data_IF_764902452242
#
_entry.id   IF_764902452242
#
_cell.length_a   1.000
_cell.length_b   1.000
_cell.length_c   1.000
_cell.angle_alpha   90.00
_cell.angle_beta   90.00
_cell.angle_gamma   90.00
#
_symmetry.space_group_name_H-M   'P 1'
#
loop_
_entity.id
_entity.type
_entity.pdbx_description
1 polymer ?
#
# COMPACT_ATOMS: atom_id res chain seq x y z
N UNK A 1 61.24 -26.03 64.11
CA UNK A 1 60.89 -24.93 63.42
C UNK A 1 60.36 -26.14 62.33
N UNK A 2 58.89 -25.48 62.64
CA UNK A 2 58.19 -26.34 61.33
C UNK A 2 57.95 -25.59 60.13
N UNK A 3 58.22 -26.01 59.27
CA UNK A 3 57.71 -24.87 57.73
C UNK A 3 56.51 -25.44 57.20
N UNK A 4 55.88 -24.69 57.45
CA UNK A 4 54.01 -24.57 57.06
C UNK A 4 54.20 -23.99 55.49
N UNK A 5 53.72 -24.66 54.39
CA UNK A 5 53.62 -24.36 53.20
C UNK A 5 51.91 -24.08 52.86
N UNK A 6 51.81 -23.47 52.23
CA UNK A 6 50.40 -22.52 51.39
C UNK A 6 49.91 -23.52 50.15
N UNK A 7 48.53 -24.01 51.30
CA UNK A 7 47.73 -24.27 49.68
C UNK A 7 47.14 -23.39 49.19
N UNK A 8 47.22 -23.84 47.88
CA UNK A 8 46.57 -23.36 46.37
C UNK A 8 45.26 -23.82 46.84
N UNK A 9 44.47 -23.04 46.60
CA UNK A 9 43.05 -23.36 45.68
C UNK A 9 42.59 -22.70 44.93
N UNK A 10 42.59 -23.77 43.60
CA UNK A 10 42.48 -23.30 42.37
C UNK A 10 40.89 -23.46 42.13
N UNK A 11 40.02 -22.47 42.19
CA UNK A 11 39.12 -22.38 41.55
C UNK A 11 38.98 -22.58 40.04
N UNK A 12 38.21 -23.46 39.39
CA UNK A 12 37.94 -23.77 38.68
C UNK A 12 36.51 -22.93 38.52
N UNK A 13 36.39 -21.63 37.87
CA UNK A 13 34.93 -21.21 37.22
C UNK A 13 34.60 -22.00 36.01
N UNK A 14 33.78 -22.65 35.77
CA UNK A 14 32.81 -23.24 34.66
C UNK A 14 32.35 -22.22 34.13
N UNK A 15 32.25 -22.12 33.03
CA UNK A 15 31.98 -20.86 32.18
C UNK A 15 30.74 -21.69 31.66
N UNK A 16 29.37 -21.76 32.32
CA UNK A 16 27.96 -22.62 31.48
C UNK A 16 27.99 -21.28 30.51
N UNK A 17 28.54 -21.73 28.94
CA UNK A 17 27.82 -21.00 27.66
C UNK A 17 26.37 -21.63 27.21
N UNK A 18 25.37 -20.85 27.93
CA UNK A 18 24.00 -21.54 27.66
C UNK A 18 23.89 -20.97 25.92
N UNK A 19 24.26 -21.57 24.92
CA UNK A 19 23.96 -21.51 23.58
C UNK A 19 22.68 -21.35 23.71
N UNK A 20 21.95 -19.70 23.95
CA UNK A 20 20.40 -19.12 23.25
C UNK A 20 20.43 -19.79 21.68
N UNK A 21 19.71 -20.94 21.73
CA UNK A 21 19.63 -21.58 20.11
C UNK A 21 18.51 -20.25 19.45
N UNK A 22 18.82 -19.33 18.61
CA UNK A 22 18.60 -18.32 18.11
C UNK A 22 17.31 -19.34 17.15
N UNK A 23 16.45 -19.23 17.16
CA UNK A 23 15.90 -19.89 16.62
C UNK A 23 15.75 -18.97 15.02
N UNK A 24 15.72 -20.06 14.30
CA UNK A 24 15.87 -19.62 12.76
C UNK A 24 14.88 -18.92 12.37
N UNK A 25 14.98 -17.63 11.74
CA UNK A 25 13.63 -17.07 11.20
C UNK A 25 13.15 -17.67 10.37
N UNK A 26 11.63 -17.45 10.19
CA UNK A 26 10.71 -18.50 9.14
C UNK A 26 11.23 -18.31 8.03
N UNK A 27 11.58 -19.61 7.00
CA UNK A 27 11.90 -19.66 5.70
C UNK A 27 10.45 -19.45 4.86
N UNK A 28 10.23 -18.75 3.54
CA UNK A 28 9.12 -18.73 3.15
C UNK A 28 9.05 -20.11 2.01
N UNK A 29 10.24 -20.60 1.69
CA UNK A 29 10.49 -21.53 1.09
C UNK A 29 10.36 -23.11 2.07
N UNK A 30 9.94 -23.27 3.37
CA UNK A 30 10.08 -24.13 4.01
C UNK A 30 8.44 -24.56 3.71
N UNK A 31 7.85 -26.14 3.39
CA UNK A 31 6.60 -27.03 2.73
C UNK A 31 5.48 -26.34 4.73
N UNK A 32 6.16 -26.27 5.98
CA UNK A 32 5.66 -26.12 6.66
C UNK A 32 4.74 -24.79 6.85
N UNK A 33 5.66 -23.55 6.49
CA UNK A 33 5.71 -22.10 6.18
C UNK A 33 4.39 -22.04 5.32
N UNK A 34 4.38 -22.87 3.99
CA UNK A 34 3.72 -22.58 2.50
C UNK A 34 2.57 -23.26 3.29
N UNK A 35 2.58 -24.22 3.96
CA UNK A 35 1.48 -24.91 4.54
C UNK A 35 0.19 -23.56 5.38
N UNK A 36 1.03 -23.24 6.21
CA UNK A 36 0.57 -21.86 6.45
C UNK A 36 0.18 -21.16 6.58
N UNK A 37 0.67 -20.23 5.31
CA UNK A 37 0.48 -19.47 4.58
C UNK A 37 -0.64 -19.78 3.72
N UNK A 38 -0.88 -20.69 3.45
CA UNK A 38 -2.00 -21.08 2.31
C UNK A 38 -2.83 -21.51 2.93
N UNK A 39 -3.01 -21.92 4.48
CA UNK A 39 -3.96 -22.12 5.96
C UNK A 39 -5.31 -20.52 5.87
N UNK A 40 -4.39 -19.85 6.19
CA UNK A 40 -4.21 -18.20 6.60
C UNK A 40 -5.19 -17.57 5.25
N UNK A 41 -4.84 -18.02 3.70
CA UNK A 41 -5.35 -17.06 2.52
C UNK A 41 -6.31 -17.57 2.55
N UNK A 42 -7.11 -19.22 2.51
CA UNK A 42 -7.93 -19.73 2.44
C UNK A 42 -9.35 -19.62 3.43
N UNK A 43 -8.45 -19.57 4.72
CA UNK A 43 -9.55 -19.01 5.99
C UNK A 43 -9.97 -17.95 5.59
N UNK A 44 -9.42 -16.76 5.09
CA UNK A 44 -9.74 -15.15 4.94
C UNK A 44 -10.27 -15.39 3.44
N UNK A 45 -10.46 -16.02 2.52
CA UNK A 45 -11.27 -16.01 1.25
C UNK A 45 -12.62 -16.83 1.44
N UNK A 46 -12.51 -17.50 2.45
CA UNK A 46 -14.23 -18.11 2.72
C UNK A 46 -14.80 -16.81 3.63
N UNK A 47 -13.85 -16.37 4.70
CA UNK A 47 -14.80 -15.57 5.40
C UNK A 47 -15.48 -14.21 5.13
N UNK A 48 -14.83 -13.73 3.80
CA UNK A 48 -15.20 -12.26 2.49
C UNK A 48 -15.95 -12.83 1.76
N UNK A 49 -16.39 -14.75 1.35
CA UNK A 49 -16.75 -14.47 0.24
C UNK A 49 -18.19 -15.13 0.27
N UNK A 50 -18.94 -14.44 1.30
CA UNK A 50 -20.37 -14.92 1.86
C UNK A 50 -20.41 -16.23 1.20
N UNK A 51 -21.56 -16.71 0.40
CA UNK A 51 -22.10 -17.90 0.93
C UNK A 51 -20.81 -19.04 -0.86
N UNK A 52 -20.07 -18.16 -1.26
CA UNK A 52 -18.97 -18.52 -2.21
C UNK A 52 -17.57 -17.88 -1.59
N UNK A 53 -16.96 -18.61 -1.73
CA UNK A 53 -14.95 -17.78 -1.47
C UNK A 53 -15.05 -16.99 -2.69
N UNK A 54 -13.97 -15.94 -2.05
CA UNK A 54 -13.80 -14.41 -2.69
C UNK A 54 -13.25 -15.40 -4.07
N UNK A 55 -13.66 -14.73 -5.05
CA UNK A 55 -12.96 -15.35 -6.65
C UNK A 55 -11.61 -15.62 -7.07
N UNK A 56 -10.97 -14.54 -6.72
CA UNK A 56 -9.74 -14.63 -6.77
C UNK A 56 -8.46 -13.62 -5.77
N UNK A 57 -7.82 -14.58 -5.20
CA UNK A 57 -6.42 -14.49 -4.91
C UNK A 57 -5.01 -14.55 -5.33
N UNK A 58 -3.68 -13.50 -5.43
CA UNK A 58 -2.56 -13.68 -5.34
C UNK A 58 -1.72 -13.36 -4.27
N UNK A 59 -1.02 -14.16 -3.73
CA UNK A 59 0.02 -14.00 -2.65
C UNK A 59 1.25 -14.75 -3.23
N UNK A 60 1.99 -13.68 -2.88
CA UNK A 60 3.66 -13.68 -3.00
C UNK A 60 3.82 -13.35 -1.74
N UNK A 61 5.55 -14.19 -0.84
CA UNK A 61 6.12 -14.13 0.34
C UNK A 61 7.57 -14.55 -0.32
N UNK A 62 8.24 -13.26 0.07
CA UNK A 62 9.73 -13.50 -0.19
C UNK A 62 10.12 -13.29 1.25
N UNK A 63 11.23 -14.40 1.91
CA UNK A 63 11.53 -13.79 2.55
C UNK A 63 13.54 -13.03 2.50
N UNK A 64 14.37 -12.47 3.34
CA UNK A 64 15.53 -12.24 3.26
C UNK A 64 16.44 -12.97 2.59
N UNK A 65 16.24 -14.46 2.79
CA UNK A 65 17.35 -15.31 2.77
C UNK A 65 17.40 -16.03 1.68
N UNK A 66 16.48 -15.62 0.23
CA UNK A 66 16.08 -16.03 -0.94
C UNK A 66 14.60 -17.06 -0.84
N UNK A 67 14.39 -17.56 0.28
CA UNK A 67 13.14 -18.08 0.21
C UNK A 67 11.60 -17.47 -0.48
N UNK A 68 10.65 -18.33 -0.95
CA UNK A 68 9.84 -17.53 -1.67
C UNK A 68 9.02 -18.53 -1.76
N UNK A 69 7.78 -17.65 -1.90
CA UNK A 69 6.43 -18.85 -1.83
C UNK A 69 5.28 -17.51 -2.47
N UNK A 70 4.91 -18.58 -3.26
CA UNK A 70 4.07 -17.51 -4.80
C UNK A 70 2.98 -17.97 -5.10
N UNK A 71 1.68 -17.83 -5.03
CA UNK A 71 0.40 -18.82 -5.31
C UNK A 71 -0.81 -18.07 -5.62
N UNK A 72 -1.29 -18.37 -6.72
CA UNK A 72 -2.81 -18.00 -7.01
C UNK A 72 -3.76 -18.91 -6.22
N UNK A 73 -4.66 -18.52 -5.97
CA UNK A 73 -6.20 -19.62 -4.94
C UNK A 73 -7.56 -18.48 -6.01
N UNK A 74 -8.34 -19.75 -7.35
CA UNK A 74 -9.33 -19.38 -7.57
C UNK A 74 -9.28 -18.74 -8.94
N UNK A 75 -10.37 -18.35 -9.32
CA UNK A 75 -10.49 -17.71 -10.92
C UNK A 75 -9.89 -16.42 -11.09
N UNK A 76 -9.65 -16.13 -12.12
CA UNK A 76 -9.11 -15.01 -12.72
C UNK A 76 -10.26 -14.20 -13.62
N UNK A 77 -11.03 -15.09 -14.14
CA UNK A 77 -12.72 -14.63 -14.68
C UNK A 77 -13.28 -15.63 -14.25
N UNK A 78 -14.66 -15.41 -13.36
CA UNK A 78 -15.68 -16.77 -13.37
C UNK A 78 -16.64 -16.68 -14.90
N UNK A 79 -16.44 -16.09 -15.64
CA UNK A 79 -17.44 -16.27 -16.64
C UNK A 79 -16.85 -17.70 -17.76
N UNK A 80 -15.45 -17.51 -17.70
CA UNK A 80 -14.61 -18.46 -18.40
C UNK A 80 -14.07 -19.71 -17.47
N UNK A 81 -14.32 -19.22 -16.67
CA UNK A 81 -13.70 -20.02 -15.09
C UNK A 81 -11.90 -20.13 -15.81
N UNK A 82 -11.48 -19.52 -16.16
CA UNK A 82 -10.00 -19.35 -16.02
C UNK A 82 -9.56 -19.00 -14.94
N UNK A 83 -8.21 -19.86 -14.82
CA UNK A 83 -7.68 -19.72 -13.43
C UNK A 83 -7.00 -18.63 -12.93
N UNK A 84 -6.62 -18.26 -12.03
CA UNK A 84 -5.94 -16.96 -12.08
C UNK A 84 -4.48 -17.43 -11.69
N UNK A 85 -3.59 -16.82 -12.13
CA UNK A 85 -1.63 -16.91 -12.72
C UNK A 85 -1.12 -15.56 -11.77
N UNK A 86 -0.41 -16.29 -11.38
CA UNK A 86 0.99 -15.20 -10.75
C UNK A 86 1.17 -13.70 -11.69
N UNK A 87 1.09 -13.99 -12.89
CA UNK A 87 1.07 -13.20 -14.14
C UNK A 87 -0.14 -12.35 -14.29
N UNK A 88 -1.21 -12.04 -13.61
CA UNK A 88 -2.30 -11.85 -13.88
C UNK A 88 -2.31 -10.31 -13.49
N UNK A 89 -2.10 -8.79 -14.37
CA UNK A 89 -2.61 -7.37 -14.07
C UNK A 89 -3.54 -7.68 -13.00
N UNK A 90 -3.37 -6.83 -12.23
CA UNK A 90 -4.18 -6.52 -11.04
C UNK A 90 -4.54 -4.36 -11.37
N UNK A 91 -5.94 -3.87 -10.84
CA UNK A 91 -5.75 -2.41 -10.56
C UNK A 91 -5.22 -2.49 -8.87
N UNK A 92 -4.06 -1.71 -8.68
CA UNK A 92 -3.27 -1.28 -7.73
C UNK A 92 -3.99 -0.81 -6.70
N UNK A 93 -5.01 0.37 -7.05
CA UNK A 93 -5.70 1.45 -6.08
C UNK A 93 -4.39 2.09 -5.36
N UNK A 94 -5.14 2.50 -4.51
CA UNK A 94 -4.02 3.21 -3.86
C UNK A 94 -2.76 3.28 -3.52
N UNK A 95 -2.09 2.00 -3.99
CA UNK A 95 -0.54 1.68 -3.96
C UNK A 95 -0.32 2.79 -5.24
N UNK A 96 -1.08 3.55 -6.25
CA UNK A 96 -0.34 4.90 -6.79
C UNK A 96 0.29 5.57 -6.07
N UNK A 97 -0.37 5.80 -5.02
CA UNK A 97 0.25 6.88 -4.18
C UNK A 97 1.58 6.61 -3.69
N UNK A 98 2.08 6.01 -4.01
CA UNK A 98 3.65 5.41 -3.58
C UNK A 98 4.52 6.02 -4.75
N UNK A 99 3.93 5.86 -5.90
CA UNK A 99 4.59 5.85 -7.23
C UNK A 99 4.47 7.68 -7.09
N UNK A 100 3.48 8.59 -7.15
CA UNK A 100 3.23 9.65 -6.97
C UNK A 100 4.46 10.66 -5.85
N UNK A 101 3.98 10.27 -4.67
CA UNK A 101 5.38 10.53 -3.61
C UNK A 101 6.53 9.84 -3.95
N UNK A 102 7.05 9.66 -4.56
CA UNK A 102 8.58 9.21 -4.80
C UNK A 102 8.85 9.92 -6.33
N UNK A 103 7.75 10.61 -6.99
CA UNK A 103 7.87 11.67 -8.27
C UNK A 103 8.67 12.72 -7.17
N UNK A 104 7.44 13.24 -6.12
CA UNK A 104 7.50 14.12 -5.51
C UNK A 104 8.99 14.76 -5.09
N UNK A 105 9.38 13.26 -4.15
CA UNK A 105 10.78 13.30 -3.04
C UNK A 105 11.60 13.45 -3.89
N UNK A 106 11.71 13.14 -5.45
CA UNK A 106 12.84 13.14 -6.19
C UNK A 106 12.97 14.58 -6.85
N UNK A 107 11.78 15.44 -6.96
CA UNK A 107 12.02 16.90 -7.01
C UNK A 107 12.02 17.11 -5.66
N UNK A 108 11.87 17.02 -4.59
CA UNK A 108 12.88 17.54 -3.30
C UNK A 108 14.34 16.95 -3.47
N UNK A 109 14.57 16.29 -4.09
CA UNK A 109 16.37 15.81 -4.23
C UNK A 109 17.03 16.56 -5.04
N UNK A 110 15.61 16.88 -6.39
CA UNK A 110 16.50 18.33 -6.87
C UNK A 110 16.75 19.57 -6.89
N UNK A 111 16.05 19.35 -5.35
CA UNK A 111 16.03 21.20 -5.28
C UNK A 111 14.87 21.97 -5.87
N UNK A 112 14.10 21.26 -6.75
CA UNK A 112 12.73 21.96 -7.23
C UNK A 112 11.33 22.16 -6.47
N UNK A 113 11.51 21.62 -5.22
CA UNK A 113 10.56 21.63 -4.52
C UNK A 113 11.10 21.10 -3.07
N UNK A 114 10.31 21.64 -1.76
CA UNK A 114 10.64 21.55 -0.51
C UNK A 114 9.17 21.07 0.30
N UNK A 115 9.95 19.75 1.17
CA UNK A 115 8.25 19.64 1.55
C UNK A 115 7.51 20.47 2.78
N UNK A 116 7.97 21.70 2.85
CA UNK A 116 7.56 22.57 3.95
C UNK A 116 7.02 23.72 2.95
N UNK A 117 7.65 24.04 1.35
CA UNK A 117 6.17 24.08 0.66
C UNK A 117 4.56 24.66 0.67
N UNK A 118 4.21 25.56 0.38
CA UNK A 118 2.89 25.97 0.88
C UNK A 118 1.93 25.62 -0.57
N UNK A 119 0.72 25.00 -0.44
CA UNK A 119 0.13 24.80 -1.51
C UNK A 119 -0.30 25.99 -2.40
N UNK A 120 -0.48 26.97 -1.74
CA UNK A 120 -0.64 28.74 -2.40
C UNK A 120 0.31 29.14 -3.48
N UNK A 121 1.51 28.47 -2.77
CA UNK A 121 2.60 28.53 -4.27
C UNK A 121 3.06 27.82 -5.26
N UNK A 122 1.54 27.27 -5.50
CA UNK A 122 2.07 26.28 -6.91
C UNK A 122 0.80 26.94 -7.43
N UNK A 123 1.00 27.28 -8.79
CA UNK A 123 -0.14 27.69 -10.15
C UNK A 123 -1.05 26.50 -10.18
N UNK A 124 -1.80 25.94 -9.81
CA UNK A 124 -2.69 24.89 -10.23
C UNK A 124 -3.75 25.77 -11.09
N UNK A 125 -4.19 26.65 -11.25
CA UNK A 125 -5.31 26.82 -12.07
C UNK A 125 -6.38 27.44 -11.70
N UNK A 126 -6.59 27.15 -10.10
CA UNK A 126 -8.00 27.01 -9.41
C UNK A 126 -7.19 27.78 -7.80
N UNK A 127 -8.83 27.98 -7.08
CA UNK A 127 -8.20 28.66 -5.71
C UNK A 127 -8.73 27.46 -4.54
N UNK A 128 -7.55 27.20 -3.63
CA UNK A 128 -8.05 26.26 -2.80
C UNK A 128 -8.32 26.94 -1.25
N UNK A 129 -9.53 27.17 -0.82
CA UNK A 129 -9.39 27.76 0.68
C UNK A 129 -8.89 26.95 1.31
N UNK A 130 -7.32 28.30 2.30
CA UNK A 130 -6.47 27.85 3.47
C UNK A 130 -5.62 27.07 2.57
N UNK A 131 -5.13 26.97 1.19
CA UNK A 131 -3.99 26.52 0.62
C UNK A 131 -2.53 27.09 1.43
N UNK A 132 -2.76 28.73 2.02
CA UNK A 132 -1.74 29.41 2.35
C UNK A 132 -1.06 28.70 4.02
N UNK A 133 -1.83 27.57 4.47
CA UNK A 133 -1.79 26.74 5.39
C UNK A 133 -1.49 25.37 5.42
N UNK A 134 -1.47 24.97 3.92
CA UNK A 134 -1.31 23.42 3.72
C UNK A 134 0.24 23.04 2.85
N UNK A 135 0.74 22.10 3.78
CA UNK A 135 2.04 22.22 3.09
C UNK A 135 2.47 20.77 2.29
N UNK A 136 3.21 20.92 1.21
CA UNK A 136 3.37 19.88 0.41
C UNK A 136 3.10 18.64 1.52
N UNK A 137 4.39 18.55 2.27
CA UNK A 137 3.83 17.32 3.75
C UNK A 137 3.29 16.78 3.77
N UNK A 138 2.24 17.45 4.41
CA UNK A 138 0.48 17.58 5.22
C UNK A 138 -0.13 16.74 3.76
N UNK A 139 0.15 16.86 2.47
CA UNK A 139 -0.35 16.51 1.93
C UNK A 139 -0.34 15.39 1.49
N UNK A 140 1.25 14.78 1.61
CA UNK A 140 1.87 13.22 1.77
C UNK A 140 1.01 12.40 2.32
N UNK A 141 1.38 12.99 4.14
CA UNK A 141 0.88 12.40 5.20
C UNK A 141 -0.25 12.51 5.93
N UNK A 142 -1.82 12.70 4.50
CA UNK A 142 -3.00 12.90 5.01
C UNK A 142 -3.54 13.62 5.80
N UNK A 143 -2.63 15.14 6.31
CA UNK A 143 -2.85 15.55 7.08
C UNK A 143 -3.57 17.22 6.51
N UNK A 144 -3.77 17.18 5.75
CA UNK A 144 -4.14 18.91 5.10
C UNK A 144 -5.38 19.24 5.77
N UNK A 145 -6.11 18.22 6.44
CA UNK A 145 -8.06 18.81 6.41
C UNK A 145 -8.51 18.49 5.36
N UNK A 146 -8.22 18.73 4.21
CA UNK A 146 -9.08 18.29 3.01
C UNK A 146 -9.93 17.24 3.04
N UNK A 147 -11.17 17.99 3.01
CA UNK A 147 -12.80 17.04 2.32
C UNK A 147 -12.20 15.92 1.43
N UNK A 148 -12.55 14.45 1.19
CA UNK A 148 -12.63 13.27 0.28
C UNK A 148 -13.30 13.79 -0.51
N UNK A 149 -12.62 13.62 -1.84
CA UNK A 149 -13.20 14.05 -3.04
C UNK A 149 -13.93 12.93 -3.83
N UNK A 150 -14.39 11.73 -3.42
CA UNK A 150 -14.97 11.32 -3.54
C UNK A 150 -16.08 11.14 -2.47
N UNK A 151 -16.55 11.81 -1.65
CA UNK A 151 -17.83 11.71 -0.96
C UNK A 151 -18.45 13.13 -1.46
N UNK A 152 -18.04 13.83 -2.27
CA UNK A 152 -18.60 14.80 -2.64
C UNK A 152 -19.91 14.47 -3.04
N UNK A 153 -21.42 15.68 -2.98
CA UNK A 153 -22.10 15.54 -3.40
C UNK A 153 -22.60 15.61 -4.62
N UNK A 154 -21.64 15.90 -5.61
CA UNK A 154 -21.90 16.20 -6.98
C UNK A 154 -21.67 14.45 -7.78
N UNK A 155 -20.79 13.68 -6.83
CA UNK A 155 -20.64 12.48 -7.53
C UNK A 155 -21.86 11.69 -7.01
N UNK A 156 -23.08 11.19 -7.68
CA UNK A 156 -23.89 10.35 -7.96
C UNK A 156 -23.51 8.95 -8.22
N UNK A 157 -23.10 8.16 -7.57
CA UNK A 157 -22.39 6.47 -8.03
C UNK A 157 -22.79 6.11 -8.77
N UNK A 158 -24.56 6.54 -9.20
CA UNK A 158 -25.19 5.51 -9.74
C UNK A 158 -25.66 6.27 -11.22
N UNK A 159 -24.71 7.18 -11.57
CA UNK A 159 -24.82 8.18 -12.82
C UNK A 159 -22.97 8.00 -13.22
N UNK A 160 -21.80 7.43 -12.32
CA UNK A 160 -20.94 7.07 -13.11
C UNK A 160 -20.67 6.19 -13.91
N UNK A 161 -20.35 6.32 -15.01
CA UNK A 161 -19.87 5.51 -15.67
C UNK A 161 -18.35 5.24 -16.57
N UNK A 162 -18.06 3.98 -16.93
CA UNK A 162 -16.68 3.81 -17.16
C UNK A 162 -16.28 4.67 -17.99
N UNK A 163 -17.04 5.42 -18.82
CA UNK A 163 -16.80 6.23 -20.12
C UNK A 163 -16.49 7.79 -19.41
N UNK A 164 -17.41 8.12 -18.95
CA UNK A 164 -17.48 9.51 -17.98
C UNK A 164 -15.51 9.87 -17.87
N UNK A 165 -15.52 11.02 -17.64
CA UNK A 165 -13.96 11.97 -17.69
C UNK A 165 -14.21 12.96 -16.62
N UNK A 166 -12.74 12.61 -15.68
CA UNK A 166 -13.25 13.65 -14.64
C UNK A 166 -11.79 14.23 -14.82
N UNK A 167 -12.15 15.77 -14.91
CA UNK A 167 -10.78 16.95 -14.45
C UNK A 167 -10.42 16.79 -12.77
N UNK A 168 -9.15 16.25 -12.60
CA UNK A 168 -8.75 16.25 -10.99
C UNK A 168 -9.02 17.75 -10.61
N UNK A 169 -9.30 19.08 -11.08
CA UNK A 169 -9.00 20.39 -10.77
C UNK A 169 -10.50 20.41 -10.46
N UNK A 170 -11.91 19.80 -10.94
CA UNK A 170 -13.02 20.00 -11.01
C UNK A 170 -13.41 19.11 -9.67
N UNK A 171 -13.11 17.81 -9.39
CA UNK A 171 -12.86 16.84 -7.95
C UNK A 171 -12.38 17.89 -7.13
N UNK A 172 -11.37 18.04 -6.90
CA UNK A 172 -10.67 19.52 -6.17
C UNK A 172 -11.37 20.13 -5.66
N UNK A 173 -12.18 21.28 -6.65
CA UNK A 173 -12.83 22.33 -6.15
C UNK A 173 -14.04 21.72 -5.58
N UNK A 174 -14.44 20.74 -6.35
CA UNK A 174 -16.02 20.23 -5.59
C UNK A 174 -15.44 20.04 -3.61
N UNK A 175 -14.63 19.02 -3.60
CA UNK A 175 -14.04 18.91 -2.32
C UNK A 175 -13.40 20.05 -1.80
N UNK A 176 -13.57 21.34 -2.20
CA UNK A 176 -13.01 22.13 -1.53
C UNK A 176 -14.01 23.39 -1.05
N UNK A 177 -14.82 23.38 -1.63
CA UNK A 177 -16.51 23.79 -1.32
C UNK A 177 -16.74 23.11 0.22
N UNK A 178 -16.38 22.51 0.40
CA UNK A 178 -16.60 21.14 2.08
C UNK A 178 -16.12 21.73 2.54
N UNK A 179 -16.90 21.71 4.05
CA UNK A 179 -15.96 21.64 5.52
C UNK A 179 -14.78 20.57 5.18
N UNK A 180 -13.70 21.35 5.26
CA UNK A 180 -12.79 20.85 6.34
C UNK A 180 -12.45 19.96 7.53
N UNK A 181 -12.03 18.64 6.93
CA UNK A 181 -12.58 17.68 8.34
C UNK A 181 -11.50 18.40 9.88
N UNK A 182 -10.28 18.85 9.63
CA UNK A 182 -9.84 19.69 11.05
C UNK A 182 -9.06 20.86 10.34
N UNK A 183 -8.33 21.43 11.09
CA UNK A 183 -7.51 22.59 10.41
C UNK A 183 -5.83 22.03 9.78
N UNK A 184 -5.27 22.48 9.05
CA UNK A 184 -3.85 21.61 8.64
C UNK A 184 -2.97 21.52 9.56
N UNK A 185 -2.72 20.15 9.54
CA UNK A 185 -1.84 19.42 10.52
C UNK A 185 -2.20 19.05 11.66
N UNK A 186 -3.69 19.19 12.20
CA UNK A 186 -4.19 19.63 13.75
C UNK A 186 -4.85 18.14 13.72
N UNK A 187 -5.01 17.02 12.45
CA UNK A 187 -5.18 15.74 12.42
C UNK A 187 -4.75 14.93 11.40
N UNK A 188 -5.22 13.38 11.40
CA UNK A 188 -5.37 12.64 10.54
C UNK A 188 -6.30 12.16 9.63
N UNK A 189 -6.63 12.46 8.36
CA UNK A 189 -7.69 11.74 7.62
C UNK A 189 -7.39 11.29 6.02
N UNK A 190 -7.78 10.24 6.01
CA UNK A 190 -7.67 9.81 4.49
C UNK A 190 -8.04 10.05 3.45
N UNK A 191 -7.54 11.38 2.80
CA UNK A 191 -8.32 11.78 1.69
C UNK A 191 -7.51 11.88 0.26
N UNK A 192 -8.45 11.20 -0.70
CA UNK A 192 -7.64 10.93 -2.08
C UNK A 192 -7.19 12.74 -2.61
N UNK A 193 -8.70 13.80 -2.16
CA UNK A 193 -8.04 15.12 -2.52
C UNK A 193 -6.71 15.14 -2.35
N UNK A 194 -5.74 14.96 -1.30
CA UNK A 194 -4.52 15.45 -1.22
C UNK A 194 -3.79 14.80 -2.37
N UNK A 195 -3.53 13.47 -2.85
CA UNK A 195 -2.88 12.83 -4.01
C UNK A 195 -3.16 13.46 -5.73
N UNK A 196 -4.36 14.44 -5.64
CA UNK A 196 -5.29 14.88 -6.54
C UNK A 196 -4.16 16.14 -6.78
N UNK A 197 -4.24 16.85 -5.63
CA UNK A 197 -3.30 18.00 -5.68
C UNK A 197 -2.10 17.91 -5.80
N UNK A 198 -1.37 16.88 -5.04
CA UNK A 198 -0.03 16.47 -5.53
C UNK A 198 0.35 16.38 -7.31
N UNK A 199 0.15 14.83 -7.63
CA UNK A 199 -0.72 14.74 -9.30
C UNK A 199 -0.19 16.27 -10.13
N UNK A 200 -1.15 17.15 -9.57
CA UNK A 200 -1.60 18.39 -10.37
C UNK A 200 -0.03 19.76 -9.87
N UNK A 201 0.30 19.60 -8.67
CA UNK A 201 2.46 20.33 -8.26
C UNK A 201 2.71 19.30 -9.19
N UNK A 202 3.16 17.93 -9.20
CA UNK A 202 4.08 17.22 -10.24
C UNK A 202 4.13 18.07 -11.36
N UNK A 203 2.84 18.20 -12.20
CA UNK A 203 2.46 19.16 -13.24
C UNK A 203 3.42 19.93 -13.47
N UNK A 204 2.69 20.87 -12.33
CA UNK A 204 3.22 22.40 -12.48
C UNK A 204 4.77 22.39 -12.49
N UNK A 205 5.34 21.88 -11.74
CA UNK A 205 6.94 21.86 -11.82
C UNK A 205 7.42 21.85 -13.23
N UNK A 206 6.99 19.82 -13.23
CA UNK A 206 7.71 19.50 -14.67
C UNK A 206 7.24 19.68 -15.63
N UNK A 207 6.23 20.24 -15.93
CA UNK A 207 5.26 20.76 -17.23
C UNK A 207 4.98 19.69 -18.35
N UNK A 208 5.18 18.26 -17.39
CA UNK A 208 4.58 16.64 -18.11
C UNK A 208 3.37 16.23 -17.41
N UNK A 209 3.01 15.24 -17.51
CA UNK A 209 2.31 14.75 -17.06
C UNK A 209 2.61 13.76 -15.94
N UNK A 210 1.95 13.43 -15.12
CA UNK A 210 1.83 12.34 -13.89
C UNK A 210 2.40 11.31 -14.32
N UNK A 211 1.99 10.59 -15.37
CA UNK A 211 2.04 9.40 -16.03
C UNK A 211 3.54 9.14 -16.42
N UNK A 212 4.14 10.45 -17.18
CA UNK A 212 5.39 10.06 -17.95
C UNK A 212 6.25 10.52 -16.94
N UNK A 213 6.47 11.34 -16.04
CA UNK A 213 7.33 11.55 -14.81
C UNK A 213 7.52 9.93 -13.90
N UNK A 214 6.28 8.94 -13.39
CA UNK A 214 6.51 7.70 -13.10
C UNK A 214 7.02 7.00 -14.30
N UNK A 215 6.47 6.99 -15.16
CA UNK A 215 6.85 6.00 -16.63
C UNK A 215 9.04 6.57 -16.52
N UNK A 216 9.00 7.71 -16.90
CA UNK A 216 10.12 7.76 -16.67
C UNK A 216 11.57 7.80 -15.53
N UNK A 217 10.87 7.76 -14.58
CA UNK A 217 11.69 7.73 -13.45
C UNK A 217 12.07 6.59 -12.47
N UNK A 218 10.69 5.59 -12.85
CA UNK A 218 10.81 4.72 -12.31
C UNK A 218 10.70 2.95 -13.18
N UNK A 219 9.49 3.30 -14.19
CA UNK A 219 9.05 2.08 -14.96
C UNK A 219 10.26 1.74 -15.51
N UNK A 220 10.82 2.25 -16.23
CA UNK A 220 11.94 2.35 -17.30
C UNK A 220 13.18 1.77 -16.93
N UNK A 221 13.50 2.85 -15.95
CA UNK A 221 14.31 2.61 -14.59
C UNK A 221 14.88 1.45 -14.05
N UNK A 222 13.39 1.20 -13.55
CA UNK A 222 13.58 -0.42 -12.70
C UNK A 222 13.36 -1.56 -13.20
N UNK A 223 12.92 -1.22 -14.80
CA UNK A 223 12.29 -2.68 -15.34
C UNK A 223 11.14 -3.03 -15.06
N UNK A 224 10.43 -1.93 -14.30
CA UNK A 224 8.71 -2.52 -13.82
C UNK A 224 7.62 -2.59 -15.15
N UNK A 225 8.03 -3.94 -15.93
CA UNK A 225 7.63 -3.32 -17.26
C UNK A 225 5.72 -3.90 -17.13
N UNK A 226 5.37 -4.46 -15.79
CA UNK A 226 4.30 -4.73 -16.09
C UNK A 226 3.24 -3.88 -15.59
N UNK A 227 3.73 -2.80 -15.28
CA UNK A 227 2.92 -1.86 -14.75
C UNK A 227 2.81 -0.32 -15.22
N UNK A 228 1.70 -0.27 -15.60
CA UNK A 228 1.24 1.33 -16.21
C UNK A 228 0.55 1.92 -15.36
N UNK A 229 0.37 3.14 -15.80
CA UNK A 229 -0.75 4.12 -15.56
C UNK A 229 -1.36 4.01 -16.61
N UNK A 230 -2.76 4.09 -16.44
CA UNK A 230 -3.62 3.70 -17.49
C UNK A 230 -4.17 5.22 -18.07
N UNK A 231 -4.50 5.67 -19.22
CA UNK A 231 -5.44 7.20 -19.23
C UNK A 231 -7.05 6.21 -20.07
N UNK A 232 -7.09 4.76 -20.14
CA UNK A 232 -8.18 4.29 -20.04
C UNK A 232 -8.72 2.64 -19.39
N UNK A 233 -9.67 2.47 -19.68
CA UNK A 233 -9.79 1.43 -18.65
C UNK A 233 -9.72 -0.17 -19.28
N UNK A 234 -8.77 0.18 -20.18
CA UNK A 234 -7.99 -1.33 -20.66
C UNK A 234 -7.18 -1.75 -20.08
N UNK A 235 -7.25 -3.43 -19.66
CA UNK A 235 -6.29 -3.87 -18.92
C UNK A 235 -5.17 -4.92 -19.89
N UNK A 236 -4.30 -4.79 -19.42
CA UNK A 236 -3.26 -5.51 -20.29
C UNK A 236 -3.14 -7.23 -19.92
N UNK A 237 -3.62 -7.70 -20.94
CA UNK A 237 -2.96 -9.32 -20.77
C UNK A 237 -1.62 -9.98 -20.31
N UNK A 238 -2.02 -11.37 -19.46
CA UNK A 238 -3.42 -11.37 -19.31
C UNK A 238 -3.64 -10.59 -17.19
N UNK A 239 -4.89 -10.90 -17.31
CA UNK A 239 -5.36 -9.97 -16.21
C UNK A 239 -6.52 -10.82 -15.46
N UNK A 240 -6.72 -10.35 -14.33
CA UNK A 240 -7.97 -10.54 -13.53
C UNK A 240 -9.29 -9.71 -13.14
N UNK A 241 -10.19 -10.09 -13.44
CA UNK A 241 -11.40 -9.55 -13.04
C UNK A 241 -11.93 -9.18 -11.76
N UNK A 242 -12.30 -8.05 -11.50
CA UNK A 242 -12.70 -7.84 -10.28
C UNK A 242 -14.08 -7.31 -9.77
N UNK A 243 -14.71 -8.23 -8.56
CA UNK A 243 -15.94 -8.88 -8.55
C UNK A 243 -16.12 -7.67 -7.03
N UNK A 244 -17.61 -8.14 -7.02
CA UNK A 244 -18.23 -7.51 -5.82
C UNK A 244 -19.63 -7.91 -5.47
N UNK A 245 -20.15 -8.53 -4.24
CA UNK A 245 -21.11 -9.27 -4.02
C UNK A 245 -22.35 -8.47 -4.14
N UNK A 246 -23.57 -8.44 -5.11
CA UNK A 246 -24.81 -7.79 -4.86
C UNK A 246 -25.56 -8.19 -4.04
N UNK A 247 -27.07 -7.63 -4.09
CA UNK A 247 -27.84 -7.91 -2.86
C UNK A 247 -28.37 -8.87 -2.44
N UNK A 248 -27.85 -9.67 -3.32
CA UNK A 248 -28.24 -11.16 -3.35
C UNK A 248 -27.43 -12.16 -3.03
N UNK A 249 -25.81 -12.15 -2.81
CA UNK A 249 -24.52 -12.85 -2.49
C UNK A 249 -24.16 -13.07 -3.60
N UNK A 250 -24.72 -13.03 -5.06
CA UNK A 250 -23.61 -13.43 -6.16
C UNK A 250 -23.09 -12.40 -6.97
N UNK A 251 -21.59 -12.75 -7.53
CA UNK A 251 -20.86 -12.02 -7.83
C UNK A 251 -21.39 -11.60 -9.17
N UNK A 252 -20.47 -10.02 -8.96
CA UNK A 252 -20.82 -9.26 -9.81
C UNK A 252 -19.44 -8.75 -10.71
N UNK A 253 -19.22 -8.76 -11.62
CA UNK A 253 -18.20 -8.86 -12.53
C UNK A 253 -18.59 -6.80 -12.54
N UNK A 254 -17.03 -6.05 -11.67
CA UNK A 254 -17.00 -4.38 -11.55
C UNK A 254 -15.97 -3.68 -11.74
N UNK A 255 -15.17 -5.13 -12.73
CA UNK A 255 -13.64 -4.29 -13.36
C UNK A 255 -13.32 -3.29 -13.70
N UNK A 256 -14.42 -2.47 -14.22
CA UNK A 256 -14.66 -1.49 -15.34
C UNK A 256 -15.94 -0.31 -14.41
N UNK A 257 -16.20 -0.53 -13.15
CA UNK A 257 -17.28 0.27 -12.38
C UNK A 257 -16.91 1.53 -12.15
N UNK A 258 -15.67 2.01 -12.30
CA UNK A 258 -15.60 3.60 -12.21
C UNK A 258 -14.48 3.93 -13.22
N UNK A 259 -14.32 5.34 -13.68
CA UNK A 259 -13.46 5.62 -14.59
C UNK A 259 -12.24 6.36 -14.10
N UNK A 260 -11.30 5.38 -14.87
CA UNK A 260 -9.28 5.79 -14.17
C UNK A 260 -9.16 7.17 -14.29
N UNK A 261 -9.85 7.87 -15.17
CA UNK A 261 -9.70 9.44 -14.61
C UNK A 261 -10.07 10.34 -13.05
N UNK A 262 -11.26 9.43 -12.81
CA UNK A 262 -11.70 9.63 -10.74
C UNK A 262 -10.42 9.46 -10.27
N UNK A 263 -10.16 8.21 -10.25
CA UNK A 263 -8.89 7.66 -9.55
C UNK A 263 -7.57 8.54 -9.30
N UNK A 264 -7.27 8.20 -10.93
CA UNK A 264 -6.06 9.59 -11.71
C UNK A 264 -4.70 9.44 -10.32
N UNK A 265 -4.13 10.45 -10.40
CA UNK A 265 -2.88 10.06 -9.28
C UNK A 265 -3.50 9.65 -7.57
N UNK A 266 -4.52 9.28 -7.33
CA UNK A 266 -4.57 8.76 -6.13
C UNK A 266 -4.82 7.21 -6.45
N UNK A 267 -5.09 6.07 -7.50
CA UNK A 267 -5.33 5.43 -7.63
C UNK A 267 -5.59 4.40 -8.93
N UNK A 268 -5.00 5.42 -9.76
CA UNK A 268 -5.31 4.84 -11.72
C UNK A 268 -4.48 3.40 -11.35
N UNK A 269 -3.27 3.11 -11.45
CA UNK A 269 -2.03 2.87 -11.65
C UNK A 269 -2.45 1.25 -11.61
N UNK A 270 -2.03 0.23 -12.47
CA UNK A 270 -2.25 -1.41 -12.82
C UNK A 270 -0.53 -2.12 -12.68
N UNK A 271 -0.68 -3.22 -12.11
CA UNK A 271 0.76 -3.72 -12.15
C UNK A 271 0.38 -5.35 -11.78
N UNK A 272 1.50 -6.16 -11.84
CA UNK A 272 1.40 -7.51 -11.20
C UNK A 272 2.22 -7.61 -10.07
N UNK A 273 2.44 -9.18 -9.71
CA UNK A 273 2.90 -9.88 -8.68
C UNK A 273 4.46 -9.22 -8.59
N UNK A 274 5.16 -9.75 -9.93
CA UNK A 274 6.37 -9.66 -9.72
C UNK A 274 7.03 -7.89 -9.56
N UNK A 275 6.48 -6.76 -10.61
CA UNK A 275 6.65 -5.51 -10.34
C UNK A 275 6.56 -4.94 -8.73
N UNK A 276 5.00 -5.23 -8.45
CA UNK A 276 5.03 -4.77 -6.93
C UNK A 276 6.16 -5.07 -5.75
N UNK A 277 6.15 -6.50 -5.94
CA UNK A 277 7.53 -6.95 -5.31
C UNK A 277 8.88 -5.92 -4.96
N UNK A 278 8.91 -5.64 -6.37
CA UNK A 278 10.12 -5.15 -6.44
C UNK A 278 10.21 -3.42 -6.20
N UNK A 279 8.94 -3.18 -6.45
CA UNK A 279 8.59 -1.47 -6.45
C UNK A 279 8.43 -1.60 -4.86
N UNK A 280 7.87 -2.32 -3.76
CA UNK A 280 7.87 -1.99 -2.32
C UNK A 280 8.99 -1.76 -2.17
N UNK A 281 9.72 -2.73 -2.49
CA UNK A 281 11.08 -2.75 -1.67
C UNK A 281 12.38 -1.74 -2.13
N UNK A 282 11.50 -1.30 -3.35
CA UNK A 282 12.80 -0.47 -3.91
C UNK A 282 12.09 0.76 -2.79
N UNK A 283 11.24 1.28 -3.05
CA UNK A 283 11.00 2.91 -2.19
C UNK A 283 11.27 2.90 -0.76
N UNK A 284 10.88 1.52 -0.15
CA UNK A 284 11.04 1.03 1.13
C UNK A 284 12.41 1.17 1.72
N UNK A 285 13.66 0.63 1.07
CA UNK A 285 15.02 0.46 1.53
C UNK A 285 15.78 1.49 0.60
N UNK A 286 14.78 2.76 -0.26
CA UNK A 286 15.44 4.29 -0.31
C UNK A 286 16.43 4.29 -1.57
N UNK A 287 16.05 3.04 -3.03
CA UNK A 287 16.66 3.41 -4.20
C UNK A 287 15.84 3.98 -4.64
N UNK A 288 14.99 5.04 -4.22
CA UNK A 288 14.07 6.13 -4.83
C UNK A 288 14.84 7.28 -4.63
N UNK A 289 15.55 7.59 -3.47
CA UNK A 289 15.62 8.91 -3.02
C UNK A 289 16.99 9.23 -2.71
N UNK A 290 16.97 10.09 -2.22
CA UNK A 290 18.53 10.60 -1.17
C UNK A 290 18.48 9.72 0.35
N UNK A 291 19.14 9.92 0.82
CA UNK A 291 19.03 9.32 1.91
C UNK A 291 17.91 10.04 3.14
N UNK A 292 18.39 11.54 2.79
CA UNK A 292 17.94 12.62 4.18
C UNK A 292 16.43 12.33 3.34
N UNK A 293 15.88 12.40 2.27
CA UNK A 293 14.90 11.97 1.83
C UNK A 293 14.33 10.94 2.14
N UNK A 294 14.80 9.80 2.06
CA UNK A 294 14.07 8.65 2.52
C UNK A 294 13.79 9.08 4.44
N UNK A 295 14.71 9.43 4.82
CA UNK A 295 14.52 9.24 6.14
C UNK A 295 13.08 9.93 6.33
N UNK A 296 13.40 11.14 5.77
CA UNK A 296 11.94 11.95 5.91
C UNK A 296 10.83 11.09 5.36
N UNK A 297 10.47 10.36 4.57
CA UNK A 297 9.76 9.03 4.40
C UNK A 297 9.63 8.58 4.87
N UNK A 298 10.27 7.81 6.07
CA UNK A 298 9.82 6.53 6.79
C UNK A 298 9.63 7.18 8.14
N UNK A 299 9.77 8.39 8.48
CA UNK A 299 9.51 9.27 9.39
C UNK A 299 7.46 9.69 9.60
N UNK A 300 7.39 8.41 10.46
CA UNK A 300 6.07 8.07 10.34
C UNK A 300 5.39 8.44 11.66
N UNK A 301 4.06 9.19 11.47
CA UNK A 301 3.69 10.11 12.35
C UNK A 301 2.07 9.05 12.90
N UNK A 302 2.50 8.92 14.19
CA UNK A 302 0.50 8.32 14.68
C UNK A 302 -0.67 8.60 14.03
N UNK A 303 -1.50 7.44 13.10
CA UNK A 303 -2.33 7.98 12.70
C UNK A 303 -3.98 8.65 13.71
N UNK A 304 -3.78 7.11 14.96
CA UNK A 304 -4.43 7.66 16.32
C UNK A 304 -5.08 6.60 15.99
N UNK A 305 -5.43 5.58 14.91
CA UNK A 305 -6.11 3.75 14.86
C UNK A 305 -4.75 3.24 15.36
N UNK A 306 -5.07 2.31 16.34
CA UNK A 306 -3.94 1.32 16.84
C UNK A 306 -2.18 1.79 16.84
N UNK A 307 -1.68 0.67 16.27
CA UNK A 307 -0.16 1.07 15.91
C UNK A 307 0.18 1.48 14.84
N UNK A 308 -0.89 1.96 13.38
CA UNK A 308 -0.36 2.31 12.74
C UNK A 308 -0.48 3.84 12.33
N UNK A 309 0.69 4.28 11.32
CA UNK A 309 1.38 5.50 11.29
C UNK A 309 1.96 5.46 10.09
N UNK A 310 1.23 6.82 9.37
CA UNK A 310 1.50 7.25 7.92
C UNK A 310 2.55 8.43 8.06
N UNK A 311 3.81 7.89 7.01
CA UNK A 311 4.58 8.69 6.44
C UNK A 311 4.53 9.63 5.04
N UNK A 312 5.57 9.44 4.27
CA UNK A 312 5.36 10.36 3.02
C UNK A 312 5.17 9.56 2.18
N UNK A 313 3.59 9.43 1.60
CA UNK A 313 3.32 8.10 0.82
C UNK A 313 3.34 6.90 0.88
N UNK A 314 3.15 6.20 2.50
CA UNK A 314 3.63 5.01 2.74
C UNK A 314 3.01 4.52 4.62
N UNK A 315 2.35 3.93 4.50
CA UNK A 315 2.01 3.33 5.45
C UNK A 315 2.98 2.50 6.48
N UNK A 316 2.71 2.90 7.87
CA UNK A 316 3.91 2.30 9.03
C UNK A 316 3.29 0.96 9.78
N UNK A 317 3.59 0.20 10.26
CA UNK A 317 2.81 -0.45 11.75
C UNK A 317 3.77 -1.90 12.06
N UNK A 318 4.11 -1.48 13.32
CA UNK A 318 5.22 -2.87 13.73
C UNK A 318 6.59 -2.88 12.91
N UNK A 319 7.13 -2.04 12.19
CA UNK A 319 8.17 -1.94 11.21
C UNK A 319 7.94 -2.45 10.14
N UNK A 320 6.89 -2.68 9.90
CA UNK A 320 6.49 -3.05 8.17
C UNK A 320 6.28 -1.68 7.58
N UNK A 321 6.30 -1.55 6.58
CA UNK A 321 6.50 -0.30 5.37
C UNK A 321 5.55 -0.56 4.17
N UNK A 322 4.61 -0.25 3.82
CA UNK A 322 3.94 -0.32 2.75
C UNK A 322 2.92 0.44 2.17
N UNK A 323 2.02 -0.07 1.82
CA UNK A 323 0.46 0.50 1.22
C UNK A 323 -0.19 -0.36 0.92
N UNK A 324 -1.44 -0.48 1.29
CA UNK A 324 -2.86 -0.42 0.59
C UNK A 324 -3.56 -0.28 -0.53
N UNK A 325 -4.51 -0.83 -1.56
CA UNK A 325 -5.31 -0.58 -2.37
C UNK A 325 -6.51 -1.01 -2.22
N UNK A 326 -7.61 0.06 -2.35
CA UNK A 326 -9.10 -0.80 -3.09
C UNK A 326 -9.53 0.22 -3.72
N UNK A 327 -9.90 -0.47 -4.68
CA UNK A 327 -11.12 0.09 -5.71
C UNK A 327 -12.19 -0.88 -6.40
N UNK A 328 -13.27 -0.63 -6.67
CA UNK A 328 -14.15 -1.57 -7.06
C UNK A 328 -13.78 -2.84 -7.67
N UNK A 329 -13.54 -4.04 -7.16
CA UNK A 329 -13.62 -5.53 -7.88
C UNK A 329 -12.05 -5.71 -6.94
N UNK A 330 -11.27 -4.48 -6.60
CA UNK A 330 -10.08 -5.05 -6.04
C UNK A 330 -9.37 -4.54 -4.57
N UNK A 331 -8.69 -5.69 -4.05
CA UNK A 331 -7.94 -4.78 -2.97
C UNK A 331 -7.02 -5.46 -3.19
N UNK A 332 -5.91 -4.63 -2.71
CA UNK A 332 -4.09 -4.69 -2.41
C UNK A 332 -3.39 -4.62 -1.55
N UNK A 333 -2.74 -5.56 -1.04
CA UNK A 333 -1.78 -4.91 0.10
C UNK A 333 -0.19 -5.35 -0.21
N UNK A 334 0.82 -4.23 -0.31
CA UNK A 334 2.44 -4.42 -0.74
C UNK A 334 3.25 -3.95 0.71
N UNK A 335 3.79 -4.58 1.34
CA UNK A 335 4.55 -4.36 2.12
C UNK A 335 5.75 -5.11 2.40
N UNK A 336 7.10 -4.69 2.86
CA UNK A 336 8.19 -4.71 2.95
C UNK A 336 8.57 -4.53 4.79
N UNK A 337 9.51 -5.73 5.22
CA UNK A 337 9.95 -5.19 6.66
C UNK A 337 11.38 -5.21 6.42
N UNK A 338 11.98 -4.17 6.83
CA UNK A 338 13.64 -4.23 6.34
C UNK A 338 14.18 -4.86 7.37
N UNK A 339 13.76 -5.20 8.56
CA UNK A 339 14.45 -5.94 9.51
C UNK A 339 14.75 -7.18 9.28
N UNK A 340 14.39 -7.81 8.69
CA UNK A 340 14.75 -9.64 7.71
C UNK A 340 14.29 -9.51 6.53
N UNK A 341 14.46 -8.69 5.62
CA UNK A 341 14.05 -8.58 4.53
C UNK A 341 12.75 -9.17 3.77
N UNK A 342 11.98 -9.29 4.66
CA UNK A 342 10.63 -9.71 4.26
C UNK A 342 9.39 -9.05 3.38
N UNK A 343 8.96 -9.64 2.62
CA UNK A 343 8.13 -9.14 1.43
C UNK A 343 6.81 -9.47 1.58
N UNK A 344 5.51 -8.83 1.71
CA UNK A 344 4.45 -9.63 1.28
C UNK A 344 3.85 -8.74 0.46
N UNK A 345 3.26 -9.77 -0.48
CA UNK A 345 1.96 -8.73 -1.66
C UNK A 345 1.43 -9.56 -1.63
N UNK A 346 -0.08 -9.11 -1.63
CA UNK A 346 -1.63 -9.80 -1.55
C UNK A 346 -2.43 -9.09 -2.97
N UNK A 347 -2.94 -9.62 -3.82
CA UNK A 347 -3.80 -8.73 -4.80
C UNK A 347 -5.46 -9.64 -4.33
N UNK A 348 -6.42 -9.27 -4.20
CA UNK A 348 -7.64 -10.09 -4.50
C UNK A 348 -8.92 -9.16 -5.10
N UNK A 349 -9.42 -10.23 -5.88
CA UNK A 349 -10.30 -9.96 -6.93
C UNK A 349 -11.72 -9.69 -6.09
N UNK A 350 -11.96 -8.54 -5.29
CA UNK A 350 -12.74 -8.10 -4.60
C UNK A 350 -13.16 -6.59 -3.79
N UNK A 351 -13.90 -6.05 -3.99
CA UNK A 351 -14.10 -5.17 -3.41
C UNK A 351 -14.49 -4.91 -2.07
N UNK A 352 -13.35 -4.55 -0.76
CA UNK A 352 -13.27 -4.63 0.15
C UNK A 352 -14.64 -3.53 0.34
N UNK A 353 -15.86 -3.76 1.06
CA UNK A 353 -16.96 -2.75 1.58
C UNK A 353 -16.57 -2.80 3.45
N UNK A 354 -16.89 -1.79 3.65
CA UNK A 354 -16.93 -1.59 5.25
C UNK A 354 -17.70 -2.65 6.09
N UNK A 355 -17.48 -3.05 7.57
CA UNK A 355 -15.94 -2.29 7.88
C UNK A 355 -14.81 -3.18 7.74
N UNK A 356 -13.64 -2.08 6.97
CA UNK A 356 -11.78 -2.72 7.07
C UNK A 356 -11.66 -3.36 8.16
N UNK A 357 -10.60 -3.99 7.93
CA UNK A 357 -9.73 -4.15 7.31
C UNK A 357 -10.19 -4.94 5.61
N UNK A 358 -9.75 -4.34 4.34
CA UNK A 358 -9.83 -5.05 3.46
C UNK A 358 -9.23 -6.70 2.88
N UNK A 359 -9.86 -7.77 2.78
CA UNK A 359 -9.24 -9.07 2.59
C UNK A 359 -7.55 -9.28 2.62
N UNK A 360 -7.54 -8.37 1.33
CA UNK A 360 -5.44 -8.59 1.36
C UNK A 360 -5.09 -7.75 2.57
N UNK A 361 -5.09 -7.21 3.41
CA UNK A 361 -4.69 -7.06 4.83
C UNK A 361 -5.21 -7.67 5.43
N UNK A 362 -5.97 -8.62 5.97
CA UNK A 362 -6.56 -9.20 6.59
C UNK A 362 -5.00 -10.59 6.13
N UNK A 363 -5.47 -10.91 5.09
CA UNK A 363 -4.10 -11.83 4.60
C UNK A 363 -2.83 -11.33 4.70
N UNK A 364 -2.20 -10.43 4.91
CA UNK A 364 -1.21 -9.44 4.90
C UNK A 364 -0.56 -9.75 6.34
N UNK A 365 -1.70 -9.60 7.01
CA UNK A 365 -1.51 -9.49 8.67
C UNK A 365 -1.32 -10.97 9.33
N UNK A 366 -2.35 -11.76 8.65
CA UNK A 366 -2.37 -13.35 9.35
C UNK A 366 -0.28 -14.00 8.43
N UNK A 367 -0.29 -13.86 7.39
CA UNK A 367 1.30 -13.88 6.91
C UNK A 367 2.23 -13.25 7.97
N UNK A 368 2.00 -11.76 8.18
CA UNK A 368 3.17 -11.17 8.99
C UNK A 368 3.04 -11.89 10.43
N UNK A 369 2.25 -12.64 10.90
CA UNK A 369 1.93 -13.18 12.40
C UNK A 369 3.03 -14.82 11.73
N UNK A 370 2.76 -15.14 10.53
CA UNK A 370 3.67 -16.32 10.81
C UNK A 370 5.11 -16.28 10.29
N UNK A 371 5.63 -14.95 9.66
CA UNK A 371 6.94 -14.79 9.03
C UNK A 371 7.55 -13.87 10.39
N UNK A 372 6.59 -13.06 11.21
CA UNK A 372 7.54 -12.14 12.07
C UNK A 372 6.57 -12.33 13.42
N UNK A 373 6.33 -12.82 13.90
CA UNK A 373 5.01 -13.05 14.68
C UNK A 373 5.43 -11.78 16.16
N UNK A 374 6.72 -11.51 16.59
CA UNK A 374 6.64 -10.32 17.30
C UNK A 374 6.63 -8.82 16.73
N UNK A 375 6.19 -8.54 15.35
CA UNK A 375 5.91 -7.44 14.60
C UNK A 375 4.47 -7.54 13.89
N UNK A 376 3.36 -7.85 14.50
CA UNK A 376 2.07 -8.55 13.44
C UNK A 376 1.85 -7.01 13.36
N UNK A 377 1.31 -6.39 12.42
CA UNK A 377 0.92 -5.09 12.22
C UNK A 377 -0.59 -5.00 12.71
N UNK A 378 -0.99 -4.18 13.28
CA UNK A 378 -2.70 -3.45 13.75
C UNK A 378 -2.85 -3.18 11.98
N UNK A 379 -4.12 -3.19 11.64
CA UNK A 379 -4.91 -3.01 10.46
C UNK A 379 -6.27 -2.20 10.91
N UNK A 380 -6.45 -0.88 10.29
CA UNK A 380 -7.87 -0.08 10.88
C UNK A 380 -8.70 -1.28 10.69
N UNK A 381 -9.98 -0.88 11.27
CA UNK A 381 -11.01 -1.75 11.78
C UNK A 381 -10.81 -2.99 12.63
N UNK A 382 -9.38 -3.35 13.06
CA UNK A 382 -9.16 -4.21 14.38
C UNK A 382 -10.16 -3.69 15.51
N UNK A 383 -11.37 -3.93 15.80
CA UNK A 383 -12.04 -3.56 17.39
C UNK A 383 -13.50 -3.15 16.71
N UNK A 384 -13.61 -3.52 15.47
CA UNK A 384 -15.30 -3.94 14.91
C UNK A 384 -15.85 -5.37 14.77
N UNK A 385 -16.49 -5.70 15.25
CA UNK A 385 -17.31 -7.26 15.00
C UNK A 385 -17.15 -7.52 13.74
N UNK A 386 -16.94 -8.54 13.51
CA UNK A 386 -16.85 -9.10 11.79
C UNK A 386 -17.99 -9.34 11.99
N UNK A 387 -19.03 -9.25 10.15
CA UNK A 387 -20.53 -9.00 10.30
C UNK A 387 -20.76 -11.16 10.71
#
# INVERSE_FOLDING_TARGET
>A
MISSAPIRVTLLLACVVSSAASARAPSAASPSIQAEIAAAVEKERAAYGGHTPVPGVLVGVWDGAGGSYVRAFGDADLSTRRALVPDDHVRIGSNTKTFVVSVLLQLVDEGKLHLDDRLSGFSLGMTIPGAENITVRQLCEMRSGLFEAYDVPEIDPTKVTPEARFDPRTLIQWAARQKPYFPPGKGYHYSNTNYLILGLIIESITKDNVEDQIRKRFLTRFHLAQTSYPDTQAMPDPWAHGYALDKDGAWQDVSDAIPVSLSGAAGAMISDMADMRRWVKLYVSGATSKPATQRARLACLPTGEGNLACGLGIGCSAGWYGYTGGLPGYNTAAYYFPKSGVTVVAFVTLQAEKPLPGVANAIFRDIARIMTPANVPFLVGEGAARP
#
